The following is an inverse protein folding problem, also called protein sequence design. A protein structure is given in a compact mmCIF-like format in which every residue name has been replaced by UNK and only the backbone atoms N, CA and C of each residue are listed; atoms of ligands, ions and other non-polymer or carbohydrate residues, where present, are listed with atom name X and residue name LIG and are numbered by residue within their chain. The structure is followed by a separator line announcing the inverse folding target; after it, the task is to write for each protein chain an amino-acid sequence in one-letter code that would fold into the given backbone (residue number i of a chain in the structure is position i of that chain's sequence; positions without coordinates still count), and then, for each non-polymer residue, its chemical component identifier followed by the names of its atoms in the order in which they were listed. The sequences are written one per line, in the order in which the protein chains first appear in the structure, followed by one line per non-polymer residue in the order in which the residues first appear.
data_IF_713380157991
#
_entry.id   IF_713380157991
#
_cell.length_a   1.000
_cell.length_b   1.000
_cell.length_c   1.000
_cell.angle_alpha   90.00
_cell.angle_beta   90.00
_cell.angle_gamma   90.00
#
_symmetry.space_group_name_H-M   'P 1'
#
loop_
_entity.id
_entity.type
_entity.pdbx_description
1 polymer ?
#
# COMPACT_ATOMS: atom_id res chain seq x y z
N UNK A 1 4.80 36.99 -1.13
CA UNK A 1 5.85 38.37 -0.80
C UNK A 1 6.23 38.69 -2.12
N UNK A 2 5.44 40.01 -2.48
CA UNK A 2 5.43 41.04 -3.85
C UNK A 2 7.06 41.68 -3.13
N UNK A 3 8.22 42.10 -3.97
CA UNK A 3 9.19 42.52 -3.60
C UNK A 3 9.33 43.84 -5.12
N UNK A 4 9.29 45.23 -4.34
CA UNK A 4 9.28 46.59 -5.42
C UNK A 4 11.00 46.68 -5.31
N UNK A 5 12.01 46.54 -6.27
CA UNK A 5 13.04 46.59 -6.49
C UNK A 5 13.24 47.62 -7.48
N UNK A 6 14.27 48.73 -7.39
CA UNK A 6 14.22 50.10 -8.21
C UNK A 6 14.71 49.51 -9.47
N UNK A 7 15.61 49.10 -9.90
CA UNK A 7 16.56 48.53 -11.01
C UNK A 7 15.47 47.18 -11.57
N UNK A 8 15.23 47.16 -12.92
CA UNK A 8 14.67 46.32 -13.61
C UNK A 8 16.09 44.76 -13.80
N UNK A 9 17.45 45.12 -14.04
CA UNK A 9 18.34 44.42 -14.00
C UNK A 9 18.55 43.61 -12.63
N UNK A 10 18.10 44.25 -11.28
CA UNK A 10 18.46 44.01 -10.24
C UNK A 10 17.31 42.49 -10.41
N UNK A 11 16.35 43.19 -10.31
CA UNK A 11 15.24 42.27 -10.37
C UNK A 11 15.08 40.91 -11.37
N UNK A 12 15.58 41.27 -12.59
CA UNK A 12 16.20 39.79 -12.87
C UNK A 12 16.85 38.24 -12.70
N UNK A 13 18.20 39.50 -11.87
CA UNK A 13 19.02 38.45 -11.29
C UNK A 13 18.79 38.09 -10.36
N UNK A 14 17.75 38.62 -9.59
CA UNK A 14 17.04 37.93 -8.03
C UNK A 14 16.23 36.62 -8.70
N UNK A 15 15.66 37.28 -9.26
CA UNK A 15 14.70 36.21 -9.64
C UNK A 15 15.79 34.91 -10.36
N UNK A 16 16.29 35.12 -11.02
CA UNK A 16 17.16 34.05 -11.84
C UNK A 16 17.58 33.17 -10.84
N UNK A 17 18.42 34.25 -9.60
CA UNK A 17 19.14 33.40 -8.28
C UNK A 17 18.10 32.64 -7.65
N UNK A 18 16.71 33.10 -7.34
CA UNK A 18 15.90 32.25 -6.63
C UNK A 18 15.48 31.35 -7.34
N UNK A 19 15.38 31.10 -8.83
CA UNK A 19 15.15 30.15 -9.67
C UNK A 19 15.92 28.49 -9.65
N UNK A 20 16.92 29.28 -9.83
CA UNK A 20 18.32 28.41 -9.71
C UNK A 20 18.41 27.69 -8.20
N UNK A 21 18.02 28.09 -7.07
CA UNK A 21 17.94 27.68 -5.78
C UNK A 21 16.83 26.87 -5.71
N UNK A 22 15.79 27.50 -6.36
CA UNK A 22 14.70 26.06 -6.32
C UNK A 22 14.74 24.72 -7.04
N UNK A 23 15.67 25.15 -8.34
CA UNK A 23 16.28 23.37 -8.82
C UNK A 23 17.39 23.14 -8.50
N UNK A 24 17.93 24.02 -7.32
CA UNK A 24 19.01 22.80 -6.62
C UNK A 24 18.28 22.03 -5.61
N UNK A 25 17.40 22.67 -4.74
CA UNK A 25 16.81 22.08 -3.71
C UNK A 25 15.75 21.16 -3.62
N UNK A 26 15.62 21.51 -5.06
CA UNK A 26 14.58 20.00 -6.39
C UNK A 26 15.54 19.13 -6.34
N UNK A 27 16.53 19.47 -6.99
CA UNK A 27 17.35 18.08 -7.32
C UNK A 27 18.23 17.37 -5.99
N UNK A 28 18.18 17.87 -4.96
CA UNK A 28 18.59 17.72 -3.21
C UNK A 28 17.40 16.83 -2.94
N UNK A 29 16.78 17.23 -3.23
CA UNK A 29 15.24 16.24 -2.34
C UNK A 29 14.83 15.51 -3.05
N UNK A 30 15.47 15.35 -4.71
CA UNK A 30 15.24 13.93 -5.25
C UNK A 30 16.07 12.83 -5.20
N UNK A 31 17.69 13.44 -4.97
CA UNK A 31 18.59 12.99 -4.67
C UNK A 31 18.62 11.96 -3.15
N UNK A 32 18.23 13.01 -2.38
CA UNK A 32 17.49 12.20 -0.63
C UNK A 32 16.28 10.75 -0.68
N UNK A 33 15.41 11.62 -1.53
CA UNK A 33 14.71 10.15 -1.82
C UNK A 33 14.96 8.51 -2.68
N UNK A 34 16.25 9.15 -3.63
CA UNK A 34 16.69 8.10 -4.45
C UNK A 34 17.29 7.53 -3.37
N UNK A 35 18.18 8.17 -2.54
CA UNK A 35 18.97 7.64 -1.50
C UNK A 35 18.09 6.73 -0.01
N UNK A 36 17.13 7.11 0.64
CA UNK A 36 15.89 6.74 0.97
C UNK A 36 15.56 5.25 0.15
N UNK A 37 14.84 5.41 -0.85
CA UNK A 37 14.68 4.07 -1.77
C UNK A 37 15.76 3.29 -1.60
N UNK A 38 16.88 3.47 -1.83
CA UNK A 38 17.87 2.45 -1.98
C UNK A 38 18.38 1.85 -0.46
N UNK A 39 18.60 2.73 0.49
CA UNK A 39 18.43 2.02 1.82
C UNK A 39 17.42 1.72 2.17
N UNK A 40 16.00 1.46 1.76
CA UNK A 40 14.73 0.82 2.10
C UNK A 40 14.79 -0.83 1.23
N UNK A 41 15.62 -0.68 0.23
CA UNK A 41 15.93 -1.59 -0.74
C UNK A 41 16.83 -2.70 -0.21
N UNK A 42 17.95 -1.74 0.89
CA UNK A 42 19.17 -2.65 1.39
C UNK A 42 18.61 -3.31 2.90
N UNK A 43 17.66 -2.76 3.37
CA UNK A 43 16.87 -3.48 4.58
C UNK A 43 16.00 -4.02 4.38
N UNK A 44 16.32 -4.93 3.55
CA UNK A 44 15.46 -6.39 3.56
C UNK A 44 14.05 -6.66 4.47
N UNK A 45 13.18 -5.99 3.69
CA UNK A 45 11.56 -5.83 4.19
C UNK A 45 11.12 -5.70 2.84
N UNK A 46 10.45 -7.04 2.25
CA UNK A 46 9.88 -6.23 0.93
C UNK A 46 7.96 -5.88 1.62
N UNK A 47 8.18 -4.22 1.58
CA UNK A 47 6.92 -3.43 2.13
C UNK A 47 6.26 -4.26 1.14
N UNK A 48 4.98 -4.84 1.33
CA UNK A 48 4.46 -5.35 0.74
C UNK A 48 3.26 -4.13 0.33
N UNK A 49 3.05 -3.72 -1.16
CA UNK A 49 1.75 -2.46 -1.38
C UNK A 49 1.14 -2.76 -1.38
N UNK A 50 -0.44 -2.47 -1.13
CA UNK A 50 -1.46 -3.13 -1.67
C UNK A 50 -2.19 -1.65 -2.48
N UNK A 51 -1.91 -1.69 -3.70
CA UNK A 51 -2.60 -0.46 -4.60
C UNK A 51 -4.47 -0.54 -4.53
N UNK A 52 -4.78 0.44 -4.35
CA UNK A 52 -6.53 0.18 -4.29
C UNK A 52 -6.89 1.68 -5.20
N UNK A 53 -7.63 1.48 -6.17
CA UNK A 53 -8.84 2.48 -7.01
C UNK A 53 -10.25 2.67 -5.95
N UNK A 54 -10.11 3.49 -5.54
CA UNK A 54 -12.00 3.67 -5.18
C UNK A 54 -12.79 5.00 -5.86
N UNK A 55 -14.15 4.33 -6.01
CA UNK A 55 -14.69 5.38 -6.38
C UNK A 55 -16.53 4.85 -5.69
N UNK A 56 -16.45 6.11 -5.32
CA UNK A 56 -18.00 6.42 -4.65
C UNK A 56 -18.97 7.50 -4.79
N UNK A 57 -19.78 7.51 -4.46
CA UNK A 57 -21.04 8.40 -4.78
C UNK A 57 -21.19 9.67 -4.38
N UNK A 58 -20.59 9.68 -3.57
CA UNK A 58 -20.05 11.59 -2.96
C UNK A 58 -18.60 11.33 -2.87
N UNK A 59 -18.90 13.00 -3.07
CA UNK A 59 -17.32 13.40 -2.75
C UNK A 59 -16.53 13.17 -0.86
N UNK A 60 -17.91 13.47 -0.30
CA UNK A 60 -17.10 12.94 1.03
C UNK A 60 -17.36 11.66 1.72
N UNK A 61 -17.87 10.96 0.94
CA UNK A 61 -17.52 9.56 0.89
C UNK A 61 -16.06 9.28 0.52
N UNK A 62 -15.82 9.61 -0.76
CA UNK A 62 -14.47 9.61 -1.40
C UNK A 62 -13.46 10.03 -0.25
N UNK A 63 -13.09 11.16 0.33
CA UNK A 63 -12.25 11.92 1.60
C UNK A 63 -11.96 10.92 2.64
N UNK A 64 -13.91 10.64 2.88
CA UNK A 64 -13.55 9.32 4.28
C UNK A 64 -13.16 8.29 4.30
N UNK A 65 -13.05 7.85 2.85
CA UNK A 65 -12.18 6.62 2.85
C UNK A 65 -11.26 6.83 2.28
N UNK A 66 -10.75 7.34 1.70
CA UNK A 66 -8.81 8.01 1.21
C UNK A 66 -8.31 7.81 2.59
N UNK A 67 -9.00 8.93 3.70
CA UNK A 67 -8.38 9.29 5.13
C UNK A 67 -8.68 8.24 5.99
N UNK A 68 -9.26 6.87 5.99
CA UNK A 68 -9.64 6.02 6.73
C UNK A 68 -8.41 4.82 6.12
N UNK A 69 -8.53 4.43 4.93
CA UNK A 69 -7.38 3.76 4.10
C UNK A 69 -6.15 3.98 4.48
N UNK A 70 -5.62 5.25 4.24
CA UNK A 70 -4.25 6.10 4.75
C UNK A 70 -4.14 5.61 6.00
N UNK A 71 -4.69 5.70 7.04
CA UNK A 71 -4.32 5.45 8.24
C UNK A 71 -4.08 4.09 8.36
N UNK A 72 -4.63 2.73 7.48
CA UNK A 72 -4.65 1.30 8.01
C UNK A 72 -2.80 1.02 7.53
N UNK A 73 -2.33 1.86 6.74
CA UNK A 73 -0.87 1.61 6.39
C UNK A 73 0.04 1.83 8.04
N UNK A 74 0.33 0.20 7.61
CA UNK A 74 1.39 0.12 8.39
C UNK A 74 2.84 -0.04 8.42
N UNK A 75 4.13 -0.35 8.94
CA UNK A 75 5.73 -0.60 8.36
C UNK A 75 5.35 -1.58 7.50
N UNK A 76 4.78 -2.97 7.59
CA UNK A 76 4.72 -3.75 6.77
C UNK A 76 3.89 -3.91 5.77
N UNK A 77 2.81 -2.91 5.56
CA UNK A 77 2.04 -3.21 4.40
C UNK A 77 1.58 -1.46 4.04
N UNK A 78 2.13 -1.17 2.80
CA UNK A 78 1.68 0.52 2.48
C UNK A 78 0.13 0.43 1.94
N UNK A 79 -0.33 0.77 1.91
CA UNK A 79 -2.11 1.20 1.83
C UNK A 79 -1.91 2.24 0.90
N UNK A 80 -1.57 1.75 -0.82
CA UNK A 80 -1.78 3.07 -2.07
C UNK A 80 -2.97 3.47 -2.62
N UNK A 81 -3.47 4.15 -2.14
CA UNK A 81 -4.75 4.97 -3.23
C UNK A 81 -4.37 5.50 -4.46
N UNK A 82 -4.09 4.93 -5.44
CA UNK A 82 -3.96 5.20 -6.98
C UNK A 82 -4.62 6.19 -7.30
N UNK A 83 -5.97 6.28 -7.53
CA UNK A 83 -7.22 6.84 -7.97
C UNK A 83 -8.46 6.97 -7.11
N UNK A 84 -8.63 8.01 -6.75
CA UNK A 84 -9.85 8.21 -6.02
C UNK A 84 -11.12 9.28 -6.86
N UNK A 85 -12.47 9.06 -6.75
CA UNK A 85 -12.82 9.98 -7.46
C UNK A 85 -14.28 9.75 -7.07
N UNK A 86 -15.49 10.51 -7.91
CA UNK A 86 -16.62 10.43 -7.71
C UNK A 86 -17.14 10.03 -8.94
N UNK A 87 -18.38 9.07 -9.14
CA UNK A 87 -19.36 8.20 -9.77
C UNK A 87 -19.00 6.62 -9.94
N UNK A 88 -19.58 6.01 -10.97
CA UNK A 88 -19.57 5.25 -11.74
C UNK A 88 -17.78 4.66 -12.25
N UNK A 89 -17.40 3.52 -12.27
CA UNK A 89 -16.30 2.50 -12.11
C UNK A 89 -16.40 2.57 -14.12
N UNK A 90 -15.79 3.24 -14.42
CA UNK A 90 -15.59 3.72 -16.22
C UNK A 90 -14.10 2.56 -16.06
N UNK A 91 -14.22 2.58 -17.64
CA UNK A 91 -13.04 1.70 -18.37
C UNK A 91 -11.67 1.83 -18.00
N UNK A 92 -11.53 3.11 -18.03
CA UNK A 92 -10.39 4.43 -17.65
C UNK A 92 -9.83 3.58 -16.23
N UNK A 93 -10.67 3.36 -15.49
CA UNK A 93 -10.07 3.02 -13.89
C UNK A 93 -9.96 1.80 -14.13
N UNK A 94 -10.81 0.65 -14.73
CA UNK A 94 -10.10 -0.54 -15.09
C UNK A 94 -9.00 -0.94 -15.11
N UNK A 95 -8.79 -0.17 -16.36
CA UNK A 95 -7.29 0.17 -17.18
C UNK A 95 -6.21 0.82 -15.87
N UNK A 96 -6.26 1.37 -15.27
CA UNK A 96 -4.95 2.20 -14.54
C UNK A 96 -5.59 0.91 -12.84
N UNK A 97 -6.31 0.34 -12.54
CA UNK A 97 -5.61 -0.70 -11.88
C UNK A 97 -5.36 -1.88 -12.70
N UNK A 98 -5.39 -2.55 -13.72
CA UNK A 98 -4.76 -3.61 -14.29
C UNK A 98 -3.31 -3.27 -14.25
N UNK A 99 -3.29 -1.80 -14.57
CA UNK A 99 -1.62 -0.98 -14.74
C UNK A 99 -0.59 -1.64 -13.89
N UNK A 100 -1.35 -1.09 -12.41
CA UNK A 100 -0.85 -1.24 -11.43
C UNK A 100 -1.13 -2.20 -10.32
N UNK A 101 -1.75 -3.11 -10.77
CA UNK A 101 -2.16 -4.46 -9.97
C UNK A 101 -3.10 -3.90 -8.95
N UNK A 102 -3.93 -3.12 -9.04
CA UNK A 102 -5.01 -2.53 -7.73
C UNK A 102 -6.21 -2.83 -7.95
N UNK A 103 -6.63 -3.30 -6.56
CA UNK A 103 -7.92 -3.67 -6.41
C UNK A 103 -8.53 -2.56 -6.06
N UNK A 104 -10.27 -2.47 -6.82
CA UNK A 104 -10.80 -2.13 -7.05
C UNK A 104 -11.79 -2.12 -6.03
N UNK A 105 -12.08 -1.05 -5.70
CA UNK A 105 -13.24 -0.28 -4.57
C UNK A 105 -14.10 0.35 -4.95
N UNK A 106 -15.61 -0.05 -4.97
CA UNK A 106 -16.87 0.58 -5.43
C UNK A 106 -17.79 0.75 -4.00
N UNK A 107 -17.81 2.07 -3.56
CA UNK A 107 -18.66 2.31 -2.52
C UNK A 107 -19.88 3.42 -3.19
N UNK A 108 -21.00 2.29 -2.84
CA UNK A 108 -22.26 2.64 -3.27
C UNK A 108 -22.57 3.22 -4.44
N UNK A 109 -21.52 2.59 -5.57
CA UNK A 109 -21.25 3.21 -7.10
C UNK A 109 -21.31 1.48 -7.89
N UNK A 110 -21.69 1.41 -9.07
CA UNK A 110 -21.59 -0.05 -10.18
C UNK A 110 -20.26 0.54 -11.38
N UNK A 111 -20.00 -0.54 -11.47
CA UNK A 111 -19.20 -0.74 -13.26
C UNK A 111 -19.66 -0.61 -14.35
N UNK A 112 -19.38 0.04 -15.31
CA UNK A 112 -19.83 -0.20 -16.46
C UNK A 112 -19.72 -1.36 -17.43
N UNK A 113 -20.70 -1.51 -18.06
CA UNK A 113 -20.39 -2.92 -19.12
C UNK A 113 -19.16 -2.69 -19.25
N UNK A 114 -18.29 -1.80 -20.30
CA UNK A 114 -17.53 -1.82 -20.16
C UNK A 114 -16.40 -2.00 -19.36
N UNK A 115 -15.91 -1.37 -18.43
CA UNK A 115 -15.26 -1.34 -17.09
C UNK A 115 -15.05 -2.81 -16.31
N UNK A 116 -16.88 -3.38 -16.64
CA UNK A 116 -17.17 -5.46 -16.27
C UNK A 116 -16.17 -6.18 -17.01
N UNK A 117 -15.98 -5.98 -17.91
CA UNK A 117 -15.51 -7.07 -19.41
C UNK A 117 -14.08 -6.61 -18.91
N UNK A 118 -13.36 -5.34 -19.15
CA UNK A 118 -11.89 -5.60 -18.49
C UNK A 118 -11.75 -5.87 -17.30
N UNK A 119 -12.34 -5.63 -16.14
CA UNK A 119 -12.35 -6.41 -15.06
C UNK A 119 -12.18 -8.19 -15.11
N UNK A 120 -12.92 -8.60 -15.70
CA UNK A 120 -12.87 -10.08 -15.93
C UNK A 120 -11.95 -10.15 -16.46
N UNK A 121 -11.38 -10.17 -17.64
CA UNK A 121 -10.91 -10.23 -18.88
C UNK A 121 -9.58 -9.92 -18.04
N UNK A 122 -9.07 -9.19 -17.26
CA UNK A 122 -7.53 -9.00 -16.77
C UNK A 122 -7.68 -9.93 -14.87
N UNK A 123 -8.51 -10.65 -15.08
CA UNK A 123 -9.14 -10.49 -13.13
C UNK A 123 -8.50 -9.82 -12.21
N UNK A 124 -8.98 -8.82 -12.44
CA UNK A 124 -8.98 -7.71 -11.57
C UNK A 124 -10.08 -8.18 -10.43
N UNK A 125 -9.54 -7.68 -8.75
CA UNK A 125 -10.18 -7.95 -7.72
C UNK A 125 -11.07 -6.49 -7.75
N UNK A 126 -12.73 -6.77 -8.01
CA UNK A 126 -13.20 -5.78 -7.70
C UNK A 126 -14.76 -5.85 -6.33
N UNK A 127 -14.67 -4.73 -5.61
CA UNK A 127 -15.17 -5.50 -4.43
C UNK A 127 -16.18 -3.72 -4.31
N UNK A 128 -17.56 -4.18 -3.98
CA UNK A 128 -18.62 -3.32 -3.57
C UNK A 128 -18.89 -3.26 -2.23
N UNK A 129 -19.35 -1.93 -1.55
CA UNK A 129 -19.06 -1.85 -0.45
C UNK A 129 -20.64 -0.55 -0.20
N UNK A 130 -21.38 -0.53 0.76
CA UNK A 130 -22.18 0.29 1.35
C UNK A 130 -22.12 0.94 2.27
N UNK A 131 -21.23 -0.07 3.05
CA UNK A 131 -20.87 0.58 4.95
C UNK A 131 -19.20 0.85 4.90
N UNK A 132 -18.79 1.55 5.09
CA UNK A 132 -17.29 2.03 5.44
C UNK A 132 -16.38 1.37 6.19
N UNK A 133 -17.38 0.62 7.16
CA UNK A 133 -16.44 0.06 8.22
C UNK A 133 -16.16 -1.66 7.44
N UNK A 134 -16.95 -2.17 6.74
CA UNK A 134 -16.94 -3.02 5.24
C UNK A 134 -15.35 -3.09 4.83
N UNK A 135 -15.30 -1.89 4.42
CA UNK A 135 -14.35 -1.98 3.60
C UNK A 135 -12.73 -1.44 4.20
N UNK A 136 -12.90 -0.83 5.36
CA UNK A 136 -11.66 -1.22 6.34
C UNK A 136 -11.31 -2.07 6.53
N UNK A 137 -12.69 -3.15 7.30
CA UNK A 137 -11.82 -4.89 7.54
C UNK A 137 -11.80 -5.72 6.20
N UNK A 138 -12.54 -5.39 5.01
CA UNK A 138 -12.04 -5.88 3.91
C UNK A 138 -10.38 -6.05 3.76
N UNK A 139 -9.76 -4.23 3.70
CA UNK A 139 -8.72 -3.97 3.28
C UNK A 139 -7.36 -4.56 4.34
N UNK A 140 -8.15 -4.75 5.72
CA UNK A 140 -6.84 -5.26 6.66
C UNK A 140 -6.56 -6.80 6.32
N UNK A 141 -7.99 -7.19 6.27
CA UNK A 141 -7.93 -8.49 5.62
C UNK A 141 -6.52 -8.95 4.65
N UNK A 142 -6.94 -8.26 3.31
CA UNK A 142 -6.34 -7.62 2.39
C UNK A 142 -4.81 -8.26 2.74
N UNK A 143 -4.43 -6.90 3.55
CA UNK A 143 -3.61 -6.61 4.34
C UNK A 143 -2.77 -7.60 4.84
N UNK A 144 -3.21 -8.48 5.60
CA UNK A 144 -3.33 -9.10 6.72
C UNK A 144 -2.65 -10.85 5.78
N UNK A 145 -3.57 -11.09 5.05
CA UNK A 145 -3.12 -11.89 3.74
C UNK A 145 -1.91 -11.96 2.79
N UNK A 146 -1.74 -10.62 2.51
CA UNK A 146 -0.22 -9.79 2.14
C UNK A 146 1.02 -10.77 3.03
N UNK A 147 1.04 -10.62 4.41
CA UNK A 147 1.88 -10.65 5.06
C UNK A 147 1.97 -12.14 5.21
N UNK A 148 1.45 -13.31 4.76
CA UNK A 148 2.00 -14.15 4.97
C UNK A 148 1.45 -14.62 6.74
N UNK A 149 1.66 -16.27 7.19
CA UNK A 149 1.17 -16.92 8.47
C UNK A 149 3.42 -16.52 8.79
N UNK A 150 2.95 -15.91 9.52
CA UNK A 150 4.03 -15.70 10.90
C UNK A 150 3.63 -17.00 11.72
N UNK A 151 5.01 -17.85 11.94
CA UNK A 151 5.06 -18.84 12.43
C UNK A 151 5.50 -18.26 13.66
N UNK A 152 4.98 -18.16 15.16
CA UNK A 152 5.34 -17.49 16.37
C UNK A 152 5.49 -18.91 17.00
N UNK A 153 6.93 -19.31 17.09
CA UNK A 153 7.22 -20.41 18.28
C UNK A 153 7.44 -19.54 19.39
N UNK A 154 6.16 -20.34 20.66
CA UNK A 154 6.25 -20.05 21.92
C UNK A 154 6.79 -21.22 23.23
N UNK A 155 7.63 -21.21 23.47
CA UNK A 155 8.38 -22.38 24.47
C UNK A 155 7.55 -22.25 25.51
N UNK A 156 6.75 -23.61 25.58
CA UNK A 156 5.65 -23.78 26.61
C UNK A 156 6.02 -24.68 27.16
N UNK A 157 7.18 -25.24 27.37
CA UNK A 157 7.76 -26.06 28.29
C UNK A 157 8.98 -26.81 28.05
N UNK A 158 9.95 -27.41 28.42
CA UNK A 158 10.83 -27.73 28.49
C UNK A 158 10.96 -29.50 28.99
N UNK A 159 10.90 -30.12 27.83
CA UNK A 159 11.33 -31.87 28.25
C UNK A 159 12.66 -32.49 28.07
N UNK A 160 12.89 -32.90 28.90
CA UNK A 160 14.38 -33.66 28.97
C UNK A 160 14.13 -35.30 28.76
N UNK A 161 14.68 -35.63 27.52
CA UNK A 161 14.78 -37.01 26.74
C UNK A 161 15.46 -37.58 28.08
N UNK A 162 15.22 -39.30 28.62
CA UNK A 162 15.72 -39.79 29.66
C UNK A 162 16.23 -40.85 28.70
N UNK A 163 15.28 -41.41 28.17
CA UNK A 163 15.88 -42.66 27.19
C UNK A 163 15.93 -42.64 25.69
N UNK A 164 16.03 -43.36 24.80
CA UNK A 164 16.12 -43.54 23.78
C UNK A 164 15.91 -45.14 23.31
N UNK A 165 13.96 -45.21 22.72
CA UNK A 165 14.01 -46.49 22.43
C UNK A 165 13.81 -46.43 20.82
N UNK A 166 14.20 -47.81 20.06
CA UNK A 166 14.06 -48.21 18.76
C UNK A 166 13.08 -49.13 18.61
N UNK A 167 12.49 -48.37 17.64
CA UNK A 167 10.78 -49.02 17.20
C UNK A 167 11.01 -49.54 15.83
N UNK A 168 11.08 -51.06 15.33
CA UNK A 168 10.95 -50.98 13.78
C UNK A 168 9.81 -50.43 12.95
N UNK A 169 8.81 -49.68 13.77
CA UNK A 169 8.02 -49.34 13.45
C UNK A 169 7.82 -47.66 13.24
N UNK A 170 8.47 -47.14 14.19
CA UNK A 170 8.56 -46.10 14.21
C UNK A 170 10.01 -44.98 14.36
N UNK A 171 10.84 -46.15 14.34
CA UNK A 171 12.31 -45.33 14.02
C UNK A 171 12.67 -45.36 15.43
N UNK A 172 13.55 -44.23 15.97
CA UNK A 172 13.90 -43.92 17.26
C UNK A 172 12.38 -42.78 17.91
N UNK A 173 12.23 -43.36 18.98
CA UNK A 173 11.33 -43.35 19.99
C UNK A 173 12.47 -42.44 21.11
N UNK A 174 11.63 -40.97 21.69
CA UNK A 174 12.48 -40.26 23.20
C UNK A 174 11.54 -40.75 24.23
N UNK A 175 11.95 -41.04 25.25
CA UNK A 175 11.17 -40.93 26.46
C UNK A 175 11.20 -39.82 27.33
N UNK A 176 10.39 -38.99 27.40
CA UNK A 176 10.99 -37.49 27.77
C UNK A 176 10.10 -37.60 29.15
N UNK A 177 10.69 -36.80 30.10
CA UNK A 177 10.10 -36.28 31.50
C UNK A 177 9.63 -34.20 31.32
N UNK A 178 8.55 -34.20 31.81
CA UNK A 178 7.60 -32.92 31.38
C UNK A 178 8.22 -32.14 32.82
#
# INVERSE_FOLDING_TARGET
DFVSVADERLAKDVAQQRQSKRRETRLVKQSTKLEDIMATMTQGGEQQTLNLVVKADVQGSVEALRDSLTKLSNDLVKVNVIVSGVGGITESDATLAAASKATIIGFNVRADASARKLIEANGLDLRYFSIIYDVIDQVKQVASGLLGTEVREEIIGVAQVRDVFRSSKFGAVAGCMV
#
